data_IF_214186154113
#
_entry.id   IF_214186154113
#
_cell.length_a   1.000
_cell.length_b   1.000
_cell.length_c   1.000
_cell.angle_alpha   90.00
_cell.angle_beta   90.00
_cell.angle_gamma   90.00
#
_symmetry.space_group_name_H-M   'P 1'
#
loop_
_entity.id
_entity.type
_entity.pdbx_description
1 polymer ?
#
# COMPACT_ATOMS: atom_id res chain seq x y z
N UNK A 1 12.27 -11.84 14.31
CA UNK A 1 12.98 -10.59 13.07
C UNK A 1 13.88 -11.38 12.53
N UNK A 2 13.66 -12.03 10.93
CA UNK A 2 15.06 -12.47 10.74
C UNK A 2 15.54 -11.37 9.84
N UNK A 3 16.90 -10.95 10.32
CA UNK A 3 17.37 -9.60 9.78
C UNK A 3 18.23 -9.83 8.92
N UNK A 4 18.36 -10.92 8.08
CA UNK A 4 19.30 -11.05 7.30
C UNK A 4 18.96 -10.97 5.77
N UNK A 5 17.66 -10.18 5.36
CA UNK A 5 17.34 -9.31 4.08
C UNK A 5 17.60 -7.66 3.96
N UNK A 6 17.97 -7.79 3.15
CA UNK A 6 17.53 -6.39 2.72
C UNK A 6 16.35 -5.26 3.10
N UNK A 7 15.82 -5.27 4.13
CA UNK A 7 14.75 -4.50 4.99
C UNK A 7 15.11 -3.20 4.86
N UNK A 8 14.13 -2.65 4.23
CA UNK A 8 14.36 -0.96 4.53
C UNK A 8 13.78 -0.46 5.88
N UNK A 9 14.42 -0.45 6.70
CA UNK A 9 13.94 0.18 8.23
C UNK A 9 13.48 1.25 8.04
N UNK A 10 13.26 2.26 7.34
CA UNK A 10 12.56 3.65 7.13
C UNK A 10 10.76 3.35 7.63
N UNK A 11 10.53 4.20 8.46
CA UNK A 11 9.43 4.42 9.00
C UNK A 11 9.19 5.98 8.74
N UNK A 12 8.31 6.52 7.49
CA UNK A 12 8.20 7.84 7.26
C UNK A 12 7.49 8.48 7.65
N UNK A 13 6.43 7.66 8.74
CA UNK A 13 5.39 8.54 9.69
C UNK A 13 4.36 7.72 10.08
N UNK A 14 3.03 8.17 10.28
CA UNK A 14 2.43 7.89 10.78
C UNK A 14 1.09 8.82 10.34
N UNK A 15 -0.46 8.41 10.10
CA UNK A 15 -1.83 9.50 9.87
C UNK A 15 -2.91 9.16 11.26
N UNK A 16 -3.50 10.40 11.73
CA UNK A 16 -4.63 10.10 12.66
C UNK A 16 -5.64 9.72 12.17
N UNK A 17 -6.38 9.13 12.31
CA UNK A 17 -7.79 9.20 12.14
C UNK A 17 -9.03 9.22 13.17
N UNK A 18 -9.53 9.71 13.43
CA UNK A 18 -10.87 10.32 14.80
C UNK A 18 -12.06 9.70 14.66
N UNK A 19 -12.68 8.72 15.33
CA UNK A 19 -14.24 8.11 15.05
C UNK A 19 -15.08 9.54 15.84
N UNK A 20 -15.16 9.80 15.07
CA UNK A 20 -16.66 10.85 15.27
C UNK A 20 -18.16 9.89 15.48
N UNK A 21 -18.32 8.65 15.90
CA UNK A 21 -18.96 8.23 16.39
C UNK A 21 -19.48 7.62 17.20
N UNK A 22 -18.51 7.79 18.20
CA UNK A 22 -17.88 7.73 19.93
C UNK A 22 -17.50 8.53 20.40
N UNK A 23 -17.50 8.81 21.81
CA UNK A 23 -17.03 9.79 22.41
C UNK A 23 -15.67 10.16 22.89
N UNK A 24 -14.71 11.41 22.92
CA UNK A 24 -13.34 11.46 23.02
C UNK A 24 -12.62 10.96 23.93
N UNK A 25 -13.06 10.79 25.10
CA UNK A 25 -12.63 9.89 26.20
C UNK A 25 -12.81 8.15 25.93
N UNK A 26 -13.75 7.89 24.79
CA UNK A 26 -13.74 6.63 24.58
C UNK A 26 -12.42 6.03 23.84
N UNK A 27 -12.06 4.53 24.68
CA UNK A 27 -10.94 4.06 23.87
C UNK A 27 -10.98 4.00 22.14
N UNK A 28 -9.82 4.54 21.21
CA UNK A 28 -9.54 4.33 20.12
C UNK A 28 -10.49 5.59 19.20
N UNK A 29 -10.70 6.51 20.33
CA UNK A 29 -11.46 7.41 19.64
C UNK A 29 -10.40 8.11 18.28
N UNK A 30 -9.45 8.15 19.11
CA UNK A 30 -8.27 8.83 17.96
C UNK A 30 -7.05 7.97 17.96
N UNK A 31 -6.81 7.69 16.38
CA UNK A 31 -6.22 6.13 15.86
C UNK A 31 -4.87 6.78 15.35
N UNK A 32 -3.90 6.20 15.68
CA UNK A 32 -3.09 6.30 14.94
C UNK A 32 -2.55 4.88 14.08
N UNK A 33 -2.85 5.71 12.68
CA UNK A 33 -2.57 4.39 11.01
C UNK A 33 -1.28 4.22 10.88
N UNK A 34 -0.72 3.46 10.41
CA UNK A 34 0.43 2.72 10.19
C UNK A 34 0.90 1.39 9.75
N UNK A 35 1.86 1.44 8.69
CA UNK A 35 2.32 0.35 7.72
C UNK A 35 3.73 -0.09 8.95
N UNK A 36 3.78 -1.36 8.37
CA UNK A 36 4.92 -2.03 9.06
C UNK A 36 5.93 -2.87 7.61
N UNK A 37 6.83 -3.23 8.39
CA UNK A 37 8.14 -3.83 6.88
C UNK A 37 7.66 -5.46 6.51
N UNK A 38 7.19 -5.87 7.64
CA UNK A 38 6.54 -7.34 7.43
C UNK A 38 4.96 -7.09 6.62
N UNK A 39 4.81 -5.66 5.90
CA UNK A 39 3.37 -6.04 5.21
C UNK A 39 1.78 -6.23 5.95
N UNK A 40 1.88 -5.17 7.23
CA UNK A 40 0.46 -5.19 8.11
C UNK A 40 0.39 -3.50 8.50
N UNK A 41 -0.61 -3.53 8.27
CA UNK A 41 -1.67 -1.90 9.14
C UNK A 41 -2.23 -2.55 10.12
N UNK A 42 -1.37 -1.16 11.45
CA UNK A 42 -1.58 -1.30 12.31
C UNK A 42 -2.93 -0.36 12.44
N UNK A 43 -3.63 -0.19 13.94
CA UNK A 43 -4.33 0.74 14.37
C UNK A 43 -3.98 0.98 15.85
N UNK A 44 -3.80 1.96 16.69
CA UNK A 44 -3.32 2.24 17.97
C UNK A 44 -3.92 3.40 18.11
N UNK A 45 -4.72 3.33 19.37
CA UNK A 45 -5.32 4.34 20.31
C UNK A 45 -3.55 5.54 20.49
N UNK A 46 -4.34 6.83 20.14
CA UNK A 46 -3.19 7.32 20.21
C UNK A 46 -3.25 8.15 22.11
N UNK A 47 -3.86 7.82 22.65
CA UNK A 47 -3.74 8.43 23.95
C UNK A 47 -2.75 6.97 25.01
N UNK A 48 -2.93 5.83 24.61
CA UNK A 48 -1.99 5.06 25.66
C UNK A 48 -1.50 4.33 24.60
N UNK A 49 -1.41 4.07 23.43
CA UNK A 49 -0.36 3.25 22.50
C UNK A 49 -1.15 1.83 22.54
N UNK A 50 -2.35 1.76 23.12
CA UNK A 50 -2.87 0.07 23.10
C UNK A 50 -3.53 0.01 21.72
N UNK A 51 -3.57 -1.26 21.54
CA UNK A 51 -4.33 -1.85 20.17
C UNK A 51 -5.46 -1.07 19.95
N UNK A 52 -6.25 -1.12 18.49
CA UNK A 52 -7.84 -0.95 18.39
C UNK A 52 -8.32 -2.28 18.23
N UNK A 53 -8.54 -3.26 19.01
CA UNK A 53 -9.41 -4.39 18.87
C UNK A 53 -10.16 -4.26 17.94
N UNK A 54 -11.15 -3.15 17.43
CA UNK A 54 -12.36 -3.40 16.65
C UNK A 54 -11.42 -3.20 15.00
N UNK A 55 -10.46 -3.34 14.76
CA UNK A 55 -9.53 -3.05 13.50
C UNK A 55 -8.71 -4.02 13.33
N UNK A 56 -9.17 -4.77 12.05
CA UNK A 56 -8.81 -6.03 11.66
C UNK A 56 -8.67 -6.96 12.71
N UNK A 57 -7.89 -7.75 12.68
CA UNK A 57 -7.54 -8.85 13.90
C UNK A 57 -6.91 -8.54 14.88
N UNK A 58 -7.00 -8.14 16.28
CA UNK A 58 -6.70 -7.29 17.44
C UNK A 58 -5.76 -6.34 17.11
N UNK A 59 -6.72 -5.27 16.19
CA UNK A 59 -5.59 -4.14 16.04
C UNK A 59 -4.90 -3.61 14.69
N UNK A 60 -4.84 -5.11 14.04
CA UNK A 60 -4.04 -5.02 12.81
C UNK A 60 -4.50 -5.89 11.26
N UNK A 61 -4.35 -5.54 10.57
CA UNK A 61 -4.62 -6.41 9.18
C UNK A 61 -3.20 -6.58 8.25
N UNK A 62 -3.50 -7.82 8.48
CA UNK A 62 -2.72 -8.42 7.01
C UNK A 62 -2.68 -8.38 5.64
N UNK A 63 -1.75 -6.80 5.46
CA UNK A 63 -1.91 -6.65 3.99
C UNK A 63 -1.98 -7.17 2.75
N UNK A 64 -0.93 -8.59 2.51
CA UNK A 64 -0.58 -9.00 1.66
C UNK A 64 -0.46 -10.42 2.09
N UNK A 65 -1.12 -11.67 2.41
CA UNK A 65 -0.85 -12.59 3.05
C UNK A 65 0.18 -13.66 1.79
N UNK A 66 -0.87 -13.34 0.51
CA UNK A 66 -0.14 -14.20 -0.44
C UNK A 66 1.64 -13.79 -0.95
N UNK A 67 2.10 -12.41 -1.09
CA UNK A 67 2.86 -11.72 -1.33
C UNK A 67 3.82 -12.06 -0.33
N UNK A 68 3.20 -12.03 1.17
CA UNK A 68 4.66 -12.40 1.98
C UNK A 68 4.61 -14.02 1.56
N UNK A 69 3.92 -14.86 1.14
CA UNK A 69 4.24 -16.24 1.19
C UNK A 69 5.31 -16.33 -0.10
N UNK A 70 4.93 -15.84 -1.56
CA UNK A 70 5.85 -15.83 -2.43
C UNK A 70 7.09 -15.20 -2.71
N UNK A 71 7.13 -14.17 -1.77
CA UNK A 71 8.37 -13.18 -1.64
C UNK A 71 8.37 -12.74 -0.46
N UNK A 72 8.89 -13.19 0.64
CA UNK A 72 8.74 -13.18 1.79
C UNK A 72 9.91 -11.91 2.19
N UNK A 73 9.64 -11.06 2.73
CA UNK A 73 10.40 -9.43 2.67
C UNK A 73 10.73 -8.78 1.23
N UNK A 74 9.60 -9.29 0.15
CA UNK A 74 9.48 -8.67 -0.64
C UNK A 74 8.31 -6.98 -0.95
N UNK A 75 7.64 -7.10 0.07
CA UNK A 75 6.65 -5.92 -0.27
C UNK A 75 6.95 -5.52 1.19
N UNK A 76 7.12 -4.30 1.72
CA UNK A 76 6.77 -3.62 3.26
C UNK A 76 6.04 -1.99 2.91
N UNK A 77 5.61 -1.73 4.07
CA UNK A 77 4.83 -0.46 4.09
C UNK A 77 5.94 0.50 4.59
N UNK A 78 6.49 1.56 4.34
CA UNK A 78 7.44 2.46 5.11
C UNK A 78 7.06 3.65 4.85
N UNK A 79 6.01 4.08 4.05
CA UNK A 79 5.02 5.24 4.11
C UNK A 79 4.03 5.45 4.43
N UNK A 80 3.24 6.31 5.35
CA UNK A 80 2.48 6.40 6.20
C UNK A 80 1.30 6.11 4.91
N UNK A 81 0.23 5.81 5.41
CA UNK A 81 -1.22 6.02 4.70
C UNK A 81 -1.96 7.50 4.85
N UNK A 82 -2.43 7.59 4.22
CA UNK A 82 -3.51 8.64 3.86
C UNK A 82 -4.87 8.45 4.12
N UNK A 83 -5.45 9.17 4.98
CA UNK A 83 -7.24 8.83 5.07
C UNK A 83 -7.80 9.81 4.46
N UNK A 84 -8.60 9.52 3.80
CA UNK A 84 -9.55 10.27 3.14
C UNK A 84 -11.22 10.21 3.41
N UNK A 85 -11.95 10.60 4.23
CA UNK A 85 -13.25 10.64 5.31
C UNK A 85 -12.75 9.59 5.72
N UNK A 86 -13.33 8.08 6.31
CA UNK A 86 -13.10 7.16 6.46
C UNK A 86 -12.25 5.69 5.51
N UNK A 87 -11.56 6.32 5.14
CA UNK A 87 -10.65 5.64 4.48
C UNK A 87 -9.18 5.85 4.32
N UNK A 88 -8.69 4.67 4.46
CA UNK A 88 -7.27 4.68 4.87
C UNK A 88 -6.70 4.17 3.53
N UNK A 89 -6.26 4.77 2.91
CA UNK A 89 -5.34 4.26 1.32
C UNK A 89 -3.70 4.23 1.61
N UNK A 90 -3.04 3.15 1.25
CA UNK A 90 -1.55 2.37 2.15
C UNK A 90 -1.34 1.85 0.42
N UNK A 91 0.05 2.41 0.03
CA UNK A 91 1.11 2.15 -0.95
C UNK A 91 1.45 1.15 -0.40
N UNK A 92 2.84 0.93 -0.88
CA UNK A 92 3.60 -0.22 -0.79
C UNK A 92 5.49 -0.12 -1.23
N UNK A 93 6.36 -0.48 -0.48
CA UNK A 93 7.39 -0.61 -1.37
C UNK A 93 7.63 -2.23 -1.55
N UNK A 94 8.59 -2.17 -2.98
CA UNK A 94 8.67 -3.56 -3.74
C UNK A 94 10.05 -3.17 -3.60
N UNK A 95 10.68 -4.44 -2.96
CA UNK A 95 12.02 -4.95 -3.53
C UNK A 95 12.70 -4.81 -5.12
N UNK A 96 13.18 -3.73 -5.29
CA UNK A 96 13.50 -3.39 -6.96
C UNK A 96 15.10 -4.02 -7.24
N UNK A 97 15.45 -4.46 -8.25
CA UNK A 97 16.46 -4.59 -8.53
C UNK A 97 16.27 -6.21 -8.22
N UNK A 98 15.89 -7.20 -7.63
CA UNK A 98 15.96 -8.32 -8.21
C UNK A 98 15.53 -9.35 -8.86
N UNK A 99 14.47 -9.01 -9.52
CA UNK A 99 13.57 -9.85 -10.45
C UNK A 99 12.81 -8.99 -11.07
N UNK A 100 12.70 -9.35 -12.40
CA UNK A 100 11.44 -9.01 -13.21
C UNK A 100 9.58 -9.02 -12.85
N UNK A 101 9.58 -10.45 -12.53
CA UNK A 101 8.38 -10.86 -11.53
C UNK A 101 8.32 -10.74 -10.73
N UNK A 102 8.45 -9.06 -9.41
CA UNK A 102 8.06 -8.49 -8.71
C UNK A 102 6.84 -9.29 -8.11
N UNK A 103 6.56 -8.63 -6.72
CA UNK A 103 5.02 -8.77 -6.29
C UNK A 103 4.60 -7.44 -7.27
N UNK A 104 3.01 -7.34 -7.51
CA UNK A 104 2.29 -5.95 -7.93
C UNK A 104 2.55 -5.04 -7.10
N UNK A 105 2.85 -3.65 -6.84
CA UNK A 105 2.84 -2.63 -6.31
C UNK A 105 1.59 -1.93 -6.24
N UNK A 106 0.33 -2.96 -5.85
CA UNK A 106 -1.04 -2.19 -5.93
C UNK A 106 -1.15 -1.54 -4.40
N UNK A 107 -1.65 -0.38 -4.39
CA UNK A 107 -2.53 0.52 -3.58
C UNK A 107 -3.76 -0.09 -3.29
N UNK A 108 -4.06 -0.29 -1.85
CA UNK A 108 -5.27 -0.92 -1.50
C UNK A 108 -5.59 0.22 -0.15
N UNK A 109 -7.16 0.51 -0.49
CA UNK A 109 -7.81 1.03 0.75
C UNK A 109 -8.89 -0.07 1.55
N UNK A 110 -8.49 0.50 2.87
CA UNK A 110 -9.25 -0.15 4.13
C UNK A 110 -10.34 0.70 4.80
N UNK A 111 -11.40 0.38 5.21
CA UNK A 111 -12.07 0.99 6.24
C UNK A 111 -11.21 1.48 7.61
N UNK A 112 -11.09 3.17 7.66
CA UNK A 112 -10.13 3.03 8.86
C UNK A 112 -10.53 2.81 10.47
N UNK A 113 -11.86 2.50 10.13
CA UNK A 113 -12.46 2.09 11.76
C UNK A 113 -12.28 0.49 12.11
N UNK A 114 -12.45 0.02 10.75
CA UNK A 114 -12.71 -1.67 10.73
C UNK A 114 -11.42 -2.20 10.60
N UNK A 115 -11.12 -1.42 9.65
CA UNK A 115 -9.53 -2.32 8.46
C UNK A 115 -10.33 -3.22 7.45
N UNK A 116 -11.82 -3.66 7.26
CA UNK A 116 -12.34 -3.69 5.91
C UNK A 116 -11.73 -3.25 4.86
N UNK A 117 -10.86 -4.74 3.79
CA UNK A 117 -10.71 -4.08 2.41
C UNK A 117 -11.79 -3.48 1.57
N UNK A 118 -11.64 -2.26 1.52
CA UNK A 118 -12.75 -1.07 0.33
C UNK A 118 -12.44 -1.84 -1.41
N UNK A 119 -10.70 -1.16 -1.79
CA UNK A 119 -10.99 -1.72 -2.63
C UNK A 119 -9.46 -1.27 -3.11
N UNK A 120 -8.92 -2.47 -4.23
CA UNK A 120 -7.67 -1.80 -4.46
C UNK A 120 -7.43 -1.66 -5.63
N UNK A 121 -6.12 -0.89 -6.07
CA UNK A 121 -5.69 -0.11 -7.57
C UNK A 121 -4.36 -0.84 -8.14
N UNK A 122 -3.74 -1.87 -8.66
CA UNK A 122 -2.72 -2.28 -9.55
C UNK A 122 -2.23 -1.44 -10.78
N UNK A 123 -1.59 -0.89 -10.49
CA UNK A 123 -0.60 0.71 -11.52
C UNK A 123 -0.64 -0.31 -12.62
N UNK A 124 0.36 -1.73 -12.82
CA UNK A 124 -0.10 -2.23 -14.12
C UNK A 124 -1.41 -3.25 -14.07
N UNK A 125 -2.16 -2.74 -15.43
CA UNK A 125 -3.17 -3.50 -15.85
C UNK A 125 -2.92 -4.83 -16.49
N UNK A 126 -3.67 -5.51 -15.36
CA UNK A 126 -3.85 -7.35 -15.53
C UNK A 126 -4.83 -7.30 -16.41
N UNK A 127 -6.19 -6.49 -16.20
CA UNK A 127 -7.02 -7.30 -17.18
C UNK A 127 -6.60 -6.75 -18.66
N UNK A 128 -6.48 -7.73 -20.22
CA UNK A 128 -6.52 -6.62 -21.43
C UNK A 128 -8.10 -6.36 -21.72
N UNK A 129 -8.67 -6.32 -21.02
CA UNK A 129 -10.05 -5.48 -21.82
C UNK A 129 -9.78 -4.00 -20.90
N UNK A 130 -8.70 -3.75 -19.98
CA UNK A 130 -8.31 -2.46 -19.68
C UNK A 130 -8.21 -1.64 -20.85
N UNK A 131 -7.97 -0.29 -21.13
CA UNK A 131 -7.75 0.20 -22.43
C UNK A 131 -6.09 0.77 -21.96
N UNK A 132 -5.64 0.49 -20.60
CA UNK A 132 -4.37 0.57 -20.48
C UNK A 132 -3.36 -0.56 -20.97
N UNK A 133 -4.33 -1.27 -20.73
CA UNK A 133 -3.43 -2.66 -21.41
C UNK A 133 -2.24 -2.55 -22.48
N UNK A 134 -3.21 -2.01 -23.69
CA UNK A 134 -2.83 -2.31 -24.67
C UNK A 134 -1.04 -1.04 -24.88
N UNK A 135 -1.10 -0.38 -23.62
CA UNK A 135 0.08 0.48 -23.83
C UNK A 135 1.44 -0.49 -23.11
N UNK A 136 0.85 -1.99 -22.67
CA UNK A 136 1.79 -2.36 -22.45
C UNK A 136 2.26 -3.46 -23.17
N UNK A 137 3.29 -3.29 -24.40
CA UNK A 137 3.19 -3.86 -25.70
C UNK A 137 4.10 -5.43 -25.44
N UNK A 138 3.66 -6.73 -26.15
CA UNK A 138 4.29 -7.87 -26.20
C UNK A 138 3.82 -8.68 -24.37
N UNK A 139 3.10 -8.20 -24.07
CA UNK A 139 2.54 -8.87 -22.87
C UNK A 139 3.37 -8.40 -21.64
N UNK A 140 3.84 -7.33 -21.72
CA UNK A 140 4.73 -6.84 -20.16
C UNK A 140 3.93 -6.44 -18.91
N UNK A 141 2.33 -6.27 -19.28
CA UNK A 141 1.81 -6.03 -17.88
C UNK A 141 1.37 -7.33 -17.11
N UNK A 142 1.40 -8.57 -17.67
CA UNK A 142 1.53 -9.66 -17.26
C UNK A 142 2.97 -10.43 -16.75
N UNK A 143 3.87 -9.97 -17.02
CA UNK A 143 4.91 -10.61 -16.40
C UNK A 143 6.42 -9.92 -15.80
N UNK A 144 5.56 -8.53 -15.60
CA UNK A 144 5.97 -7.41 -14.94
C UNK A 144 5.45 -7.35 -13.36
N UNK A 145 6.44 -6.78 -12.28
CA UNK A 145 5.90 -6.30 -10.95
C UNK A 145 6.17 -5.23 -10.69
N UNK A 146 6.17 -4.60 -9.52
CA UNK A 146 6.41 -3.28 -8.61
C UNK A 146 5.39 -2.31 -9.13
N UNK A 147 5.92 -1.14 -9.95
CA UNK A 147 5.43 -0.03 -10.08
C UNK A 147 3.92 0.57 -8.52
N UNK A 148 4.85 0.12 -8.09
CA UNK A 148 4.16 0.46 -6.26
C UNK A 148 4.51 2.30 -5.79
N UNK A 149 3.90 2.48 -4.99
CA UNK A 149 3.71 3.80 -4.58
C UNK A 149 3.88 3.52 -3.15
N UNK A 150 5.43 4.34 -3.51
CA UNK A 150 6.65 4.21 -2.12
C UNK A 150 6.31 5.46 -1.32
N UNK A 151 6.35 6.61 -2.32
CA UNK A 151 6.40 8.02 -1.72
C UNK A 151 4.70 8.38 -0.74
N UNK A 152 5.24 9.61 0.01
CA UNK A 152 4.06 9.64 0.52
C UNK A 152 3.09 10.70 0.02
N UNK A 153 1.45 10.14 0.15
CA UNK A 153 1.07 10.50 -1.11
C UNK A 153 -0.05 11.43 -0.39
N UNK A 154 -0.71 12.51 -1.40
CA UNK A 154 -1.63 13.68 -0.69
C UNK A 154 -3.14 13.60 -1.05
N UNK A 155 -4.33 14.20 -0.22
CA UNK A 155 -5.30 13.86 -0.22
C UNK A 155 -6.03 15.68 -0.66
N UNK A 156 -6.87 15.60 -1.16
CA UNK A 156 -7.79 16.70 -1.57
C UNK A 156 -9.41 16.54 -1.16
N UNK A 157 -9.41 16.76 -0.47
CA UNK A 157 -11.17 16.47 0.78
C UNK A 157 -11.85 17.19 -0.02
N UNK A 158 -11.69 18.42 -0.55
CA UNK A 158 -12.73 19.01 -1.17
C UNK A 158 -13.44 18.70 -2.36
N UNK A 159 -12.49 17.25 -3.07
CA UNK A 159 -12.38 16.84 -4.53
C UNK A 159 -12.67 15.24 -4.38
N UNK A 160 -12.55 15.05 -2.85
CA UNK A 160 -12.71 13.48 -2.66
C UNK A 160 -11.54 12.85 -3.31
N UNK A 161 -10.40 13.25 -3.59
CA UNK A 161 -9.20 12.77 -4.50
C UNK A 161 -7.94 12.36 -3.20
N UNK A 162 -7.37 11.28 -3.86
CA UNK A 162 -6.17 10.73 -3.38
C UNK A 162 -5.42 11.08 -4.90
N UNK A 163 -3.65 12.11 -4.61
CA UNK A 163 -3.38 11.51 -5.17
C UNK A 163 -1.70 10.88 -5.10
N UNK A 164 -1.64 9.95 -5.86
CA UNK A 164 -0.34 9.06 -5.51
C UNK A 164 0.47 8.66 -7.03
N UNK A 165 2.04 8.85 -6.56
CA UNK A 165 2.91 9.04 -7.49
C UNK A 165 3.94 7.81 -7.80
N UNK A 166 3.23 6.81 -8.95
CA UNK A 166 3.42 5.38 -8.52
C UNK A 166 5.26 5.64 -9.53
N UNK A 167 5.93 4.63 -9.27
CA UNK A 167 7.51 4.22 -9.66
C UNK A 167 6.79 3.39 -10.81
N UNK A 168 8.80 3.07 -11.48
CA UNK A 168 8.61 2.16 -12.50
C UNK A 168 8.63 0.93 -12.10
N UNK A 169 8.25 -0.28 -13.17
CA UNK A 169 7.70 -1.28 -13.10
C UNK A 169 9.10 -1.91 -12.96
N UNK A 170 9.10 -3.24 -12.54
CA UNK A 170 10.28 -4.07 -12.63
C UNK A 170 10.93 -4.39 -13.77
N UNK A 171 12.31 -4.50 -13.89
CA UNK A 171 13.13 -3.77 -13.14
C UNK A 171 13.27 -2.44 -13.85
N UNK A 172 13.29 -1.15 -12.61
CA UNK A 172 13.29 -0.24 -12.82
C UNK A 172 14.23 0.56 -13.32
N UNK A 173 15.35 0.25 -13.43
CA UNK A 173 16.71 0.89 -14.29
C UNK A 173 16.41 0.41 -15.97
N UNK A 174 15.46 -0.80 -16.51
CA UNK A 174 15.36 -1.44 -17.56
C UNK A 174 14.31 -1.67 -18.35
N UNK A 175 13.86 -0.89 -18.96
CA UNK A 175 12.66 -0.91 -19.78
C UNK A 175 12.43 -1.91 -21.02
N UNK A 176 13.60 -2.63 -21.01
CA UNK A 176 13.60 -3.81 -22.16
C UNK A 176 12.64 -5.10 -22.19
N UNK A 177 12.13 -5.13 -20.81
CA UNK A 177 11.20 -6.57 -20.72
C UNK A 177 9.52 -5.65 -20.93
N UNK A 178 9.12 -4.46 -20.92
CA UNK A 178 8.07 -3.66 -21.19
C UNK A 178 7.62 -2.51 -21.89
N UNK A 179 7.60 -2.57 -22.89
CA UNK A 179 7.80 -2.33 -24.39
C UNK A 179 6.73 -1.08 -23.99
N UNK A 180 6.30 0.18 -24.64
CA UNK A 180 5.09 0.81 -24.65
C UNK A 180 5.24 1.58 -23.74
N UNK A 181 4.87 2.41 -23.77
CA UNK A 181 3.81 4.07 -22.79
C UNK A 181 4.05 3.49 -21.32
N UNK A 182 3.55 2.46 -20.82
CA UNK A 182 3.08 1.52 -19.44
C UNK A 182 2.20 2.80 -18.79
N UNK A 183 1.09 2.88 -18.93
CA UNK A 183 -0.23 3.73 -18.57
C UNK A 183 0.32 3.24 -17.02
N UNK A 184 -0.26 3.98 -16.11
CA UNK A 184 -0.69 4.00 -14.78
C UNK A 184 1.05 3.49 -13.71
N UNK A 185 1.89 4.05 -14.66
CA UNK A 185 3.46 3.27 -14.35
C UNK A 185 4.48 4.14 -14.80
N UNK A 186 5.05 4.77 -13.93
CA UNK A 186 6.41 5.61 -14.23
C UNK A 186 7.60 5.24 -15.09
#
# INVERSE_FOLDING_TARGET
INLDTEQNFNCRGVVIWVDESINEDDQCYKRLLFGTNDARLFAIDAANGERCNGFGEKGEVVVLPDAAKNYPGGVQFVSPPVVLNDVAVIGSVILDRIRVDSPSGQVRAYNAKTGEPLWNFDPIPRDDTDSAAATWINGGNHTTGSANVWSPMVVDEARDMVFMATSSPAPDLYGGNRHGDNRYAD
#
